data_IF_511659630342
#
_entry.id   IF_511659630342
#
_cell.length_a   1.000
_cell.length_b   1.000
_cell.length_c   1.000
_cell.angle_alpha   90.00
_cell.angle_beta   90.00
_cell.angle_gamma   90.00
#
_symmetry.space_group_name_H-M   'P 1'
#
loop_
_entity.id
_entity.type
_entity.pdbx_description
1 polymer ?
#
# COMPACT_ATOMS: atom_id res chain seq x y z
N UNK A 1 -6.92 -17.11 -6.38
CA UNK A 1 -6.78 -15.88 -5.77
C UNK A 1 -6.15 -15.17 -7.17
N UNK A 2 -6.83 -14.12 -7.41
CA UNK A 2 -6.19 -12.65 -8.05
C UNK A 2 -5.88 -11.85 -7.21
N UNK A 3 -4.92 -11.17 -7.87
CA UNK A 3 -3.91 -10.38 -7.50
C UNK A 3 -4.36 -8.82 -7.68
N UNK A 4 -4.21 -8.32 -6.63
CA UNK A 4 -4.51 -7.08 -6.49
C UNK A 4 -3.07 -6.34 -5.98
N UNK A 5 -3.13 -4.67 -6.62
CA UNK A 5 -2.18 -4.14 -6.32
C UNK A 5 -2.85 -2.46 -5.42
N UNK A 6 -2.57 -2.28 -4.22
CA UNK A 6 -2.95 -1.17 -3.49
C UNK A 6 -2.00 -0.15 -3.30
N UNK A 7 -2.59 1.43 -4.02
CA UNK A 7 -1.78 2.10 -3.38
C UNK A 7 -1.98 3.08 -2.86
N UNK A 8 -1.00 4.02 -1.89
CA UNK A 8 -1.45 5.02 -0.52
C UNK A 8 0.06 5.16 -0.94
N UNK A 9 0.07 6.66 -0.01
CA UNK A 9 1.00 7.36 -0.19
C UNK A 9 1.12 7.60 1.35
N UNK A 10 2.55 7.86 1.48
CA UNK A 10 2.69 8.64 2.88
C UNK A 10 3.52 9.94 3.25
N UNK A 11 3.51 10.56 4.14
CA UNK A 11 3.60 12.14 3.79
C UNK A 11 5.26 11.89 4.16
N UNK A 12 6.00 12.91 3.28
CA UNK A 12 7.44 12.89 3.10
C UNK A 12 8.55 13.36 4.23
N UNK A 13 7.47 13.98 5.39
CA UNK A 13 7.77 13.51 6.78
C UNK A 13 8.50 12.69 8.21
N UNK A 14 8.15 11.39 7.50
CA UNK A 14 8.31 10.34 7.51
C UNK A 14 9.97 10.00 7.07
N UNK A 15 10.62 9.31 7.76
CA UNK A 15 11.88 9.18 7.53
C UNK A 15 12.06 7.79 6.72
N UNK A 16 12.55 7.28 5.79
CA UNK A 16 12.53 6.20 4.94
C UNK A 16 13.01 4.71 6.07
N UNK A 17 13.51 4.82 7.32
CA UNK A 17 13.60 4.01 8.13
C UNK A 17 11.85 3.76 8.62
N UNK A 18 11.31 4.65 8.98
CA UNK A 18 9.84 4.77 9.41
C UNK A 18 8.51 4.44 8.27
N UNK A 19 8.91 4.56 6.97
CA UNK A 19 7.90 3.69 6.16
C UNK A 19 8.66 2.40 6.09
N UNK A 20 9.95 1.93 6.45
CA UNK A 20 10.37 0.48 6.46
C UNK A 20 9.59 0.06 7.35
N UNK A 21 9.53 0.24 8.59
CA UNK A 21 9.16 -0.26 9.26
C UNK A 21 7.40 -0.26 9.56
N UNK A 22 6.43 0.74 8.92
CA UNK A 22 5.47 0.44 8.76
C UNK A 22 4.99 -0.34 7.51
N UNK A 23 5.85 -0.49 6.25
CA UNK A 23 6.17 -1.44 5.73
C UNK A 23 6.02 -2.93 6.17
N UNK A 24 6.61 -3.29 6.97
CA UNK A 24 7.02 -4.23 7.46
C UNK A 24 6.39 -5.21 8.43
N UNK A 25 5.13 -4.35 9.06
CA UNK A 25 4.18 -4.71 9.86
C UNK A 25 3.38 -5.48 8.94
N UNK A 26 2.86 -4.85 7.81
CA UNK A 26 2.26 -5.62 6.94
C UNK A 26 2.61 -6.74 6.20
N UNK A 27 3.91 -6.63 6.43
CA UNK A 27 4.66 -8.16 5.43
C UNK A 27 4.48 -9.21 6.61
N UNK A 28 4.54 -8.99 7.80
CA UNK A 28 4.67 -10.09 9.26
C UNK A 28 3.71 -10.08 9.15
N UNK A 29 2.26 -9.33 9.32
CA UNK A 29 1.12 -9.82 9.24
C UNK A 29 0.75 -10.68 8.20
N UNK A 30 1.24 -11.00 6.99
CA UNK A 30 1.10 -11.56 5.72
C UNK A 30 -0.08 -11.06 5.08
N UNK A 31 -0.38 -9.85 5.64
CA UNK A 31 -1.68 -8.95 4.57
C UNK A 31 -1.27 -8.81 3.19
N UNK A 32 0.00 -8.59 2.85
CA UNK A 32 0.84 -8.82 1.64
C UNK A 32 1.86 -9.55 1.11
N UNK A 33 2.41 -9.48 0.03
CA UNK A 33 3.05 -10.02 0.11
C UNK A 33 4.69 -9.62 -0.51
N UNK A 34 4.35 -8.24 -1.42
CA UNK A 34 5.29 -7.25 -2.02
C UNK A 34 4.78 -6.14 -1.60
N UNK A 35 5.89 -5.29 -1.34
CA UNK A 35 5.79 -3.88 -1.44
C UNK A 35 6.60 -3.05 -2.05
N UNK A 36 6.57 -1.96 -3.07
CA UNK A 36 7.26 -1.21 -3.55
C UNK A 36 7.16 0.44 -2.85
N UNK A 37 8.36 0.92 -2.40
CA UNK A 37 8.28 1.98 -2.03
C UNK A 37 9.13 3.05 -3.11
N UNK A 38 8.67 4.31 -3.31
CA UNK A 38 9.06 5.31 -4.35
C UNK A 38 8.63 6.87 -3.44
N UNK A 39 9.95 7.82 -3.90
CA UNK A 39 9.32 9.08 -3.34
C UNK A 39 9.02 9.95 -5.10
N UNK A 40 7.54 10.65 -4.71
CA UNK A 40 7.48 10.94 -5.63
C UNK A 40 6.82 12.81 -5.85
N UNK A 41 6.33 13.38 -6.19
CA UNK A 41 5.70 14.68 -6.15
C UNK A 41 4.21 14.59 -6.76
N UNK A 42 3.74 15.00 -5.41
CA UNK A 42 1.79 15.00 -5.57
C UNK A 42 1.47 16.60 -5.84
N UNK A 43 0.64 16.82 -6.51
CA UNK A 43 0.01 18.24 -6.49
C UNK A 43 -1.30 17.71 -6.67
N UNK A 44 -1.99 18.43 -5.47
CA UNK A 44 -3.70 18.41 -5.25
C UNK A 44 -4.28 19.27 -4.69
N UNK A 45 -5.82 19.25 -5.28
CA UNK A 45 -6.55 20.48 -4.24
C UNK A 45 -7.00 20.02 -3.00
N UNK A 46 -6.97 21.13 -2.28
CA UNK A 46 -7.13 20.56 -0.48
C UNK A 46 -7.85 22.10 0.14
N UNK A 47 -9.02 21.62 0.42
CA UNK A 47 -9.13 23.14 1.55
C UNK A 47 -9.15 24.38 0.60
N UNK A 48 -9.49 23.80 -0.52
CA UNK A 48 -9.67 25.42 -1.87
C UNK A 48 -8.27 25.92 -2.57
N UNK A 49 -7.53 25.29 -2.01
CA UNK A 49 -6.23 25.44 -2.74
C UNK A 49 -5.22 23.85 -3.27
N UNK A 50 -4.20 24.67 -3.86
CA UNK A 50 -3.69 24.12 -5.14
C UNK A 50 -2.38 23.61 -4.39
N UNK A 51 -2.15 22.25 -3.87
CA UNK A 51 -0.52 22.29 -3.23
C UNK A 51 0.64 21.26 -3.73
N UNK A 52 1.47 21.19 -3.38
CA UNK A 52 2.67 21.05 -4.26
C UNK A 52 3.76 20.25 -3.09
N UNK A 53 3.31 18.44 -2.80
CA UNK A 53 4.31 18.13 -2.14
C UNK A 53 4.79 16.78 -2.14
N UNK A 54 6.17 16.32 -1.43
CA UNK A 54 6.73 15.35 -1.64
C UNK A 54 6.31 14.17 -0.87
N UNK A 55 5.92 13.25 -1.50
CA UNK A 55 5.43 12.04 -0.47
C UNK A 55 6.26 10.61 -1.15
N UNK A 56 6.11 9.62 -0.09
CA UNK A 56 6.21 8.57 -0.35
C UNK A 56 5.03 7.52 -0.74
N UNK A 57 5.08 7.15 -2.25
CA UNK A 57 4.19 6.28 -2.87
C UNK A 57 4.26 5.06 -2.41
N UNK A 58 3.33 4.39 -2.29
CA UNK A 58 3.65 2.75 -1.49
C UNK A 58 2.59 1.86 -2.60
N UNK A 59 3.06 0.69 -3.23
CA UNK A 59 2.24 0.20 -3.89
C UNK A 59 2.54 -1.60 -3.22
N UNK A 60 1.26 -1.69 -2.64
CA UNK A 60 0.93 -3.22 -2.06
C UNK A 60 0.72 -4.38 -2.92
N UNK A 61 1.22 -5.36 -2.55
CA UNK A 61 0.51 -6.28 -3.97
C UNK A 61 -0.09 -7.73 -2.66
N UNK A 62 -1.15 -8.21 -2.92
CA UNK A 62 -1.75 -8.84 -1.93
C UNK A 62 -2.61 -9.45 -2.97
N UNK A 63 -3.60 -10.94 -2.70
CA UNK A 63 -4.72 -11.38 -2.85
C UNK A 63 -6.03 -10.91 -2.78
N UNK A 64 -6.74 -10.52 -3.89
CA UNK A 64 -8.24 -10.07 -3.74
C UNK A 64 -9.00 -10.17 -2.28
N UNK A 65 -8.75 -11.61 -1.69
CA UNK A 65 -9.64 -12.30 -0.38
C UNK A 65 -9.29 -11.19 0.75
N UNK A 66 -7.97 -10.68 0.53
CA UNK A 66 -7.54 -9.60 2.08
C UNK A 66 -7.92 -8.02 1.73
N UNK A 67 -8.48 -7.51 0.82
CA UNK A 67 -8.60 -6.48 0.54
C UNK A 67 -9.28 -5.82 1.47
N UNK A 68 -10.21 -5.80 2.12
CA UNK A 68 -11.06 -5.40 3.53
C UNK A 68 -9.72 -5.45 4.65
N UNK A 69 -9.13 -6.39 4.70
CA UNK A 69 -8.15 -6.22 5.83
C UNK A 69 -7.21 -5.20 5.41
N UNK A 70 -6.88 -5.16 4.33
CA UNK A 70 -5.80 -4.67 3.87
C UNK A 70 -5.63 -2.91 3.80
N UNK A 71 -7.00 -2.65 3.66
CA UNK A 71 -7.73 -1.42 3.88
C UNK A 71 -8.17 -0.91 5.39
N UNK A 72 -8.14 -1.70 5.95
CA UNK A 72 -9.08 -1.80 7.30
C UNK A 72 -7.17 -1.31 8.19
N UNK A 73 -6.28 -2.45 7.68
CA UNK A 73 -4.89 -1.77 8.53
C UNK A 73 -4.27 -0.84 8.05
N UNK A 74 -4.25 -0.11 6.94
CA UNK A 74 -4.02 1.17 5.95
C UNK A 74 -4.44 2.23 6.93
N UNK A 75 -5.86 1.79 7.30
CA UNK A 75 -6.56 3.04 7.91
C UNK A 75 -6.69 3.06 9.24
N UNK A 76 -6.09 1.81 10.00
CA UNK A 76 -5.96 2.05 10.88
C UNK A 76 -4.40 2.42 11.63
N UNK A 77 -3.41 2.62 10.76
CA UNK A 77 -2.17 3.53 11.33
C UNK A 77 -1.76 4.74 10.09
N UNK A 78 -2.66 4.94 9.10
CA UNK A 78 -2.32 6.19 8.36
C UNK A 78 -2.39 7.45 9.01
N UNK A 79 -1.59 8.26 8.88
CA UNK A 79 -1.26 9.59 9.60
C UNK A 79 -2.43 10.90 8.74
N UNK A 80 -2.86 10.53 8.00
CA UNK A 80 -4.03 11.44 7.23
C UNK A 80 -4.95 11.09 7.42
N UNK A 81 -5.94 11.93 7.84
CA UNK A 81 -7.13 12.55 7.72
C UNK A 81 -8.15 11.62 6.44
N UNK A 82 -7.49 12.04 5.67
CA UNK A 82 -8.46 11.17 4.05
C UNK A 82 -6.87 10.60 3.39
N UNK A 83 -6.50 9.39 3.80
CA UNK A 83 -5.86 8.63 2.79
C UNK A 83 -5.50 8.56 1.27
N UNK A 84 -5.19 8.40 0.61
CA UNK A 84 -5.26 7.84 -0.75
C UNK A 84 -5.03 6.45 -0.59
N UNK A 85 -6.28 5.65 -0.77
CA UNK A 85 -6.16 3.95 -0.91
C UNK A 85 -6.90 3.60 -1.85
N UNK A 86 -6.11 3.19 -3.13
CA UNK A 86 -6.43 2.97 -4.77
C UNK A 86 -6.53 1.77 -4.55
N UNK A 87 -7.42 0.85 -5.33
CA UNK A 87 -6.78 -0.59 -5.73
C UNK A 87 -7.45 -1.37 -7.00
N UNK A 88 -6.77 -2.18 -7.62
CA UNK A 88 -7.14 -2.77 -8.96
C UNK A 88 -6.92 -4.41 -8.97
N UNK A 89 -7.72 -4.76 -9.44
CA UNK A 89 -7.13 -6.27 -9.67
C UNK A 89 -6.32 -6.25 -11.25
N UNK A 90 -4.68 -6.93 -11.36
CA UNK A 90 -4.28 -6.77 -11.95
C UNK A 90 -3.69 -8.42 -12.46
N UNK A 91 -3.27 -8.58 -14.26
CA UNK A 91 -2.83 -10.14 -14.20
C UNK A 91 -1.52 -10.09 -14.10
N UNK A 92 -1.06 -11.15 -13.96
CA UNK A 92 0.31 -11.41 -13.67
C UNK A 92 0.83 -12.82 -14.47
N UNK A 93 2.15 -12.96 -14.57
CA UNK A 93 2.37 -14.37 -14.98
C UNK A 93 2.08 -15.27 -13.74
N UNK A 94 2.06 -16.50 -13.82
CA UNK A 94 1.51 -17.89 -12.87
C UNK A 94 2.06 -17.93 -11.74
N UNK A 95 3.87 -17.79 -11.75
CA UNK A 95 4.36 -17.92 -11.17
C UNK A 95 4.59 -16.47 -9.62
N UNK A 96 4.06 -15.68 -10.26
CA UNK A 96 4.27 -14.48 -8.98
C UNK A 96 3.00 -14.98 -8.64
N UNK A 97 2.14 -15.32 -9.22
CA UNK A 97 0.57 -15.07 -8.52
C UNK A 97 0.55 -16.27 -7.53
N UNK A 98 1.28 -17.60 -7.73
CA UNK A 98 0.94 -18.35 -6.80
C UNK A 98 1.85 -18.10 -5.40
N UNK A 99 2.55 -17.48 -5.87
CA UNK A 99 3.97 -17.11 -4.74
C UNK A 99 3.46 -16.13 -3.93
N UNK A 100 2.58 -14.40 -4.71
CA UNK A 100 1.76 -13.91 -3.47
C UNK A 100 0.45 -14.81 -2.98
N UNK A 101 0.14 -15.82 -3.80
CA UNK A 101 -1.22 -16.31 -2.73
C UNK A 101 -0.65 -17.24 -1.36
N UNK A 102 0.77 -17.56 -1.87
CA UNK A 102 1.52 -18.35 -0.33
C UNK A 102 2.13 -17.86 0.58
N UNK A 103 2.44 -17.20 0.12
CA UNK A 103 3.18 -15.36 1.45
C UNK A 103 2.14 -15.34 1.84
N UNK A 104 0.89 -14.66 1.49
CA UNK A 104 -0.11 -14.41 2.21
C UNK A 104 -1.65 -14.78 2.19
N UNK A 105 -1.01 -15.98 2.64
CA UNK A 105 -1.99 -16.97 3.88
C UNK A 105 -1.89 -17.19 4.86
N UNK A 106 -2.64 -17.38 5.98
CA UNK A 106 -2.71 -16.89 7.40
C UNK A 106 -3.03 -18.27 7.78
N UNK A 107 -2.82 -19.74 7.07
CA UNK A 107 -2.66 -21.08 7.59
C UNK A 107 -1.97 -21.34 8.62
#
# INVERSE_FOLDING_TARGET
>A
MSVIKVVTTLPSSMEEFEVGEWSYALLSEKLVGCIQIEKIKSMFSWEGKINSEEEWKITLTTNLTLTDQIIEAIHATHPYDVPQIVWHAVNTNQDYKNWINEVTTNE
#
